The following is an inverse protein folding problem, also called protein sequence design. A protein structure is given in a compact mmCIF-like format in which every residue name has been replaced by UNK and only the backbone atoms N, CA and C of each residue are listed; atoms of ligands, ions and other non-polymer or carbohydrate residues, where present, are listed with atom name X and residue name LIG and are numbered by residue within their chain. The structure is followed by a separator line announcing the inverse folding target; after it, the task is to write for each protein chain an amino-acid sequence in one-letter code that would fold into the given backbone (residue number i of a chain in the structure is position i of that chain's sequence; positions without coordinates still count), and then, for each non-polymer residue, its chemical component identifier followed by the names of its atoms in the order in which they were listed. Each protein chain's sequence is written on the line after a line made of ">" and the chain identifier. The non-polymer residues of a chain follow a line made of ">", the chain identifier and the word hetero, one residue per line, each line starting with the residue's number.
data_IF_958537663730
#
_entry.id   IF_958537663730
#
_cell.length_a   1.000
_cell.length_b   1.000
_cell.length_c   1.000
_cell.angle_alpha   90.00
_cell.angle_beta   90.00
_cell.angle_gamma   90.00
#
_symmetry.space_group_name_H-M   'P 1'
#
loop_
_entity.id
_entity.type
_entity.pdbx_description
1 polymer ?
#
# COMPACT_ATOMS: atom_id res chain seq x y z
N UNK A 1 0.90 17.65 19.05
CA UNK A 1 1.83 18.24 18.88
C UNK A 1 2.06 18.60 17.32
N UNK A 2 2.47 19.39 17.36
CA UNK A 2 3.12 19.84 15.92
C UNK A 2 4.56 19.56 15.56
N UNK A 3 5.09 19.08 14.57
CA UNK A 3 6.65 18.99 14.67
C UNK A 3 6.72 20.04 13.43
N UNK A 4 7.24 21.11 14.24
CA UNK A 4 8.02 22.37 13.37
C UNK A 4 9.21 20.94 13.30
N UNK A 5 9.28 20.62 11.63
CA UNK A 5 10.83 20.70 11.42
C UNK A 5 11.24 21.67 10.40
N UNK A 6 11.55 22.96 11.35
CA UNK A 6 12.28 23.73 10.61
C UNK A 6 14.19 22.90 10.61
N UNK A 7 14.61 22.17 9.44
CA UNK A 7 15.98 21.86 9.46
C UNK A 7 16.14 22.21 8.07
N UNK A 8 17.52 23.02 8.05
CA UNK A 8 18.16 23.17 6.88
C UNK A 8 18.88 22.31 5.84
N UNK A 9 17.98 22.01 4.83
CA UNK A 9 18.01 21.41 3.64
C UNK A 9 18.86 22.31 2.70
N UNK A 10 20.11 22.58 2.26
CA UNK A 10 20.73 23.10 1.43
C UNK A 10 20.61 21.66 0.09
N UNK A 11 19.80 21.70 -0.77
CA UNK A 11 19.53 21.02 -1.77
C UNK A 11 18.08 20.83 -2.77
N UNK A 12 18.25 21.19 -3.36
CA UNK A 12 16.62 21.68 -4.42
C UNK A 12 15.93 20.33 -4.97
N UNK A 13 15.71 19.36 -3.78
CA UNK A 13 15.32 18.57 -4.20
C UNK A 13 13.76 17.84 -2.94
N UNK A 14 13.95 18.54 -2.14
CA UNK A 14 12.67 17.73 -1.10
C UNK A 14 12.16 19.60 -0.32
N UNK A 15 11.76 20.24 -0.70
CA UNK A 15 11.11 21.09 0.16
C UNK A 15 9.84 20.80 0.62
N UNK A 16 9.90 20.91 1.60
CA UNK A 16 8.09 20.27 2.18
C UNK A 16 7.57 21.55 2.19
N UNK A 17 6.48 22.09 1.53
CA UNK A 17 5.53 23.31 1.84
C UNK A 17 4.21 22.53 2.81
N UNK A 18 4.16 23.77 3.54
CA UNK A 18 3.03 23.07 4.76
C UNK A 18 1.92 23.72 4.15
N UNK A 19 0.54 23.41 4.42
CA UNK A 19 -0.55 23.29 3.83
C UNK A 19 -1.41 23.76 5.23
N UNK A 20 -2.52 24.28 5.04
CA UNK A 20 -3.96 23.94 6.02
C UNK A 20 -4.96 23.78 5.92
N UNK A 21 -5.44 22.74 5.90
CA UNK A 21 -6.86 22.58 5.08
C UNK A 21 -7.47 22.17 6.72
N UNK A 22 -9.09 22.62 6.21
CA UNK A 22 -10.22 22.18 7.02
C UNK A 22 -10.77 20.90 6.65
N UNK A 23 -10.99 20.00 7.86
CA UNK A 23 -11.89 18.76 7.39
C UNK A 23 -12.97 18.96 8.53
N UNK A 24 -13.94 18.13 8.33
CA UNK A 24 -15.03 17.78 8.74
C UNK A 24 -14.32 16.90 10.13
N UNK A 25 -15.43 17.29 11.44
CA UNK A 25 -14.13 16.52 12.93
C UNK A 25 -14.67 15.10 12.38
N UNK A 26 -15.62 14.27 12.19
CA UNK A 26 -15.75 12.98 12.06
C UNK A 26 -14.69 12.34 11.30
N UNK A 27 -14.10 13.15 10.30
CA UNK A 27 -12.84 12.57 9.50
C UNK A 27 -11.83 12.65 10.26
N UNK A 28 -11.50 13.79 11.02
CA UNK A 28 -10.16 13.92 11.81
C UNK A 28 -10.19 12.52 12.96
N UNK A 29 -11.06 12.85 13.62
CA UNK A 29 -11.32 11.48 14.85
C UNK A 29 -11.46 10.03 13.97
N UNK A 30 -11.38 9.66 12.93
CA UNK A 30 -11.57 8.41 12.08
C UNK A 30 -10.29 8.27 11.80
N UNK A 31 -9.51 9.17 11.62
CA UNK A 31 -7.72 9.39 11.37
C UNK A 31 -7.17 9.14 12.44
N UNK A 32 -7.28 9.83 13.73
CA UNK A 32 -7.03 9.47 14.84
C UNK A 32 -6.88 8.74 15.16
N UNK A 33 -7.80 7.80 15.32
CA UNK A 33 -7.83 6.28 15.18
C UNK A 33 -7.29 5.47 14.74
N UNK A 34 -7.33 5.67 13.24
CA UNK A 34 -6.37 4.91 12.18
C UNK A 34 -5.01 4.71 12.26
N UNK A 35 -4.52 5.89 12.57
CA UNK A 35 -3.19 6.37 11.59
C UNK A 35 -1.93 5.36 12.58
N UNK A 36 -2.35 5.51 14.32
CA UNK A 36 -1.46 4.70 14.70
C UNK A 36 -1.80 3.01 14.45
N UNK A 37 -3.06 2.60 14.05
CA UNK A 37 -3.57 1.14 13.65
C UNK A 37 -2.71 0.82 12.45
N UNK A 38 -2.20 1.80 11.79
CA UNK A 38 -1.79 1.37 10.37
C UNK A 38 -0.35 1.55 10.09
N UNK A 39 -0.04 1.98 11.51
CA UNK A 39 1.57 1.63 11.71
C UNK A 39 2.34 3.62 11.11
N UNK A 40 1.72 4.36 11.11
CA UNK A 40 2.06 5.72 11.07
C UNK A 40 2.56 6.38 12.42
N UNK A 41 3.86 7.14 12.22
CA UNK A 41 4.32 7.98 13.22
C UNK A 41 3.63 9.10 13.40
N UNK A 42 2.95 9.62 12.63
CA UNK A 42 1.86 10.45 12.43
C UNK A 42 0.74 10.87 11.98
N UNK A 43 -0.29 11.37 12.55
CA UNK A 43 -1.25 12.04 11.34
C UNK A 43 -0.81 12.92 9.98
N UNK A 44 0.11 13.43 9.82
CA UNK A 44 1.08 14.16 9.04
C UNK A 44 1.45 13.13 7.78
N UNK A 45 1.97 12.11 8.15
CA UNK A 45 2.63 11.05 7.59
C UNK A 45 1.63 10.27 6.90
N UNK A 46 0.19 9.89 7.82
CA UNK A 46 -0.73 9.22 7.10
C UNK A 46 -1.37 10.39 6.07
N UNK A 47 -1.34 11.45 6.22
CA UNK A 47 -2.42 12.42 5.28
C UNK A 47 -1.65 13.07 3.76
N UNK A 48 -0.17 12.73 3.92
CA UNK A 48 0.85 12.87 3.28
C UNK A 48 0.76 11.57 2.46
N UNK A 49 0.76 10.18 2.63
CA UNK A 49 0.41 9.17 2.23
C UNK A 49 -1.31 8.94 1.25
N UNK A 50 -1.88 9.23 1.98
CA UNK A 50 -3.16 9.88 1.44
C UNK A 50 -2.70 10.56 -0.19
N UNK A 51 -2.72 11.57 0.22
CA UNK A 51 -1.90 12.75 -1.08
C UNK A 51 -1.25 11.72 -2.14
N UNK A 52 -0.55 11.39 -1.73
CA UNK A 52 0.59 10.72 -2.59
C UNK A 52 0.06 9.04 -3.19
N UNK A 53 -0.49 8.45 -2.51
CA UNK A 53 -1.84 7.82 -3.28
C UNK A 53 -2.73 8.38 -4.16
N UNK A 54 -3.76 9.63 -3.77
CA UNK A 54 -4.48 10.05 -5.03
C UNK A 54 -3.47 10.63 -5.99
N UNK A 55 -2.05 10.86 -5.96
CA UNK A 55 -1.02 11.29 -7.39
C UNK A 55 -1.09 10.42 -7.85
N UNK A 56 -0.53 9.17 -7.44
CA UNK A 56 -0.29 7.72 -8.35
C UNK A 56 -0.76 6.78 -7.27
N UNK A 57 -2.07 6.68 -7.46
CA UNK A 57 -3.20 5.41 -7.70
C UNK A 57 -2.73 4.11 -7.35
N UNK A 58 -2.55 3.59 -6.18
CA UNK A 58 -2.30 1.91 -6.34
C UNK A 58 -3.19 1.58 -7.47
N UNK A 59 -2.52 0.63 -8.70
CA UNK A 59 -3.22 0.32 -9.59
C UNK A 59 -4.53 -0.63 -8.82
N UNK A 60 -5.74 -0.51 -8.85
CA UNK A 60 -6.60 -1.52 -8.50
C UNK A 60 -6.57 -3.06 -8.70
N UNK A 61 -7.29 -3.79 -8.49
CA UNK A 61 -7.37 -5.11 -8.80
C UNK A 61 -8.31 -5.13 -9.75
N UNK A 62 -9.06 -5.36 -10.70
CA UNK A 62 -9.98 -5.74 -11.46
C UNK A 62 -10.84 -7.01 -10.22
N UNK A 63 -12.16 -6.87 -11.02
CA UNK A 63 -13.16 -7.77 -10.04
C UNK A 63 -12.80 -8.99 -10.79
N UNK A 64 -12.24 -9.38 -11.79
CA UNK A 64 -12.24 -10.69 -11.87
C UNK A 64 -10.98 -11.04 -11.16
N UNK A 65 -9.59 -9.99 -11.11
CA UNK A 65 -8.84 -10.53 -10.09
C UNK A 65 -9.01 -10.98 -8.73
N UNK A 66 -10.01 -10.30 -8.24
CA UNK A 66 -10.62 -10.39 -6.88
C UNK A 66 -11.39 -11.68 -6.47
N UNK A 67 -12.28 -12.06 -7.79
CA UNK A 67 -12.52 -13.32 -7.65
C UNK A 67 -11.95 -14.09 -7.83
N UNK A 68 -10.80 -14.09 -9.12
CA UNK A 68 -9.48 -15.32 -8.47
C UNK A 68 -8.84 -15.52 -7.46
N UNK A 69 -8.49 -14.51 -6.79
CA UNK A 69 -7.97 -14.51 -5.47
C UNK A 69 -9.10 -15.20 -4.21
N UNK A 70 -10.57 -14.72 -4.46
CA UNK A 70 -11.42 -15.36 -3.35
C UNK A 70 -11.17 -16.94 -3.27
N UNK A 71 -11.85 -17.36 -4.52
CA UNK A 71 -11.16 -18.61 -5.40
C UNK A 71 -10.19 -19.46 -4.88
N UNK A 72 -8.87 -18.88 -4.98
CA UNK A 72 -7.37 -19.11 -4.58
C UNK A 72 -7.62 -19.60 -3.55
N UNK A 73 -8.30 -18.78 -2.44
CA UNK A 73 -8.26 -19.06 -0.92
C UNK A 73 -9.26 -19.84 -0.26
N UNK A 74 -10.10 -20.38 -1.16
CA UNK A 74 -10.95 -21.50 -0.83
C UNK A 74 -10.87 -22.64 -1.52
N UNK A 75 -9.69 -22.60 -2.48
CA UNK A 75 -8.54 -23.80 -3.11
C UNK A 75 -7.86 -24.30 -2.42
N UNK A 76 -7.59 -22.99 -1.54
CA UNK A 76 -5.69 -23.47 -0.37
C UNK A 76 -7.09 -24.72 0.90
N UNK A 77 -8.42 -23.89 1.20
CA UNK A 77 -8.81 -24.40 2.64
C UNK A 77 -9.34 -25.59 2.22
N UNK A 78 -9.49 -26.24 1.08
CA UNK A 78 -9.88 -27.54 0.20
C UNK A 78 -8.51 -28.54 0.06
N UNK A 79 -7.36 -27.79 0.18
CA UNK A 79 -6.06 -28.68 0.05
C UNK A 79 -5.79 -28.84 -1.67
N UNK A 80 -6.36 -27.97 -2.47
CA UNK A 80 -6.32 -27.67 -4.00
C UNK A 80 -5.35 -27.16 -4.43
N UNK A 81 -4.51 -26.46 -4.02
CA UNK A 81 -2.75 -25.37 -3.87
C UNK A 81 -1.49 -26.89 -4.10
N UNK A 82 -1.27 -26.70 -4.84
CA UNK A 82 -0.36 -27.16 -5.74
C UNK A 82 1.41 -26.41 -4.93
N UNK A 83 2.44 -27.22 -4.76
CA UNK A 83 3.60 -26.37 -4.38
C UNK A 83 4.28 -25.44 -5.64
N UNK A 84 5.08 -24.71 -5.93
CA UNK A 84 5.72 -23.64 -6.66
C UNK A 84 6.32 -24.45 -7.43
N UNK A 85 7.16 -25.66 -7.24
CA UNK A 85 8.33 -26.15 -8.59
C UNK A 85 6.93 -27.22 -8.72
N UNK A 86 5.73 -27.69 -8.48
CA UNK A 86 4.97 -28.63 -9.54
C UNK A 86 4.40 -27.62 -10.46
N UNK A 87 3.25 -26.44 -9.56
CA UNK A 87 3.08 -25.69 -10.54
C UNK A 87 3.75 -24.53 -11.57
N UNK A 88 5.35 -24.49 -11.44
CA UNK A 88 6.52 -23.93 -12.39
C UNK A 88 6.49 -25.25 -13.51
N UNK A 89 7.00 -26.54 -13.21
CA UNK A 89 7.00 -27.99 -13.95
C UNK A 89 5.77 -27.14 -15.40
N UNK A 90 4.56 -27.13 -14.49
CA UNK A 90 2.98 -27.20 -15.27
C UNK A 90 2.94 -26.33 -16.26
N UNK A 91 3.64 -25.51 -15.74
CA UNK A 91 3.44 -23.75 -16.52
C UNK A 91 4.84 -23.83 -17.54
N UNK A 92 5.42 -24.88 -17.98
CA UNK A 92 6.42 -24.72 -18.67
C UNK A 92 7.74 -23.79 -17.98
N UNK A 93 7.89 -23.06 -16.95
CA UNK A 93 8.75 -22.23 -16.05
C UNK A 93 9.71 -23.06 -15.43
N UNK A 94 9.90 -23.58 -15.23
CA UNK A 94 11.17 -24.71 -14.37
C UNK A 94 12.49 -24.51 -15.88
N UNK A 95 13.54 -23.75 -15.24
CA UNK A 95 14.55 -23.32 -16.26
C UNK A 95 14.42 -23.63 -17.28
N UNK A 96 14.44 -22.32 -18.46
CA UNK A 96 14.92 -22.63 -19.43
C UNK A 96 16.85 -22.28 -19.55
N UNK A 97 16.79 -23.40 -19.88
CA UNK A 97 18.75 -23.88 -20.08
C UNK A 97 19.46 -22.64 -20.32
N UNK A 98 20.10 -22.10 -19.00
CA UNK A 98 21.17 -20.88 -19.98
C UNK A 98 21.93 -21.60 -20.22
N UNK A 99 21.81 -21.89 -21.34
CA UNK A 99 23.32 -22.22 -22.50
C UNK A 99 24.22 -20.67 -22.94
#
# INVERSE_FOLDING_TARGET
>A
MSTDTDGPGDGDGDRIEKIDVRVPTVVLETIDEEYARRGYASRSEAIRDAIRDWLNPSPQLSEEMLVDLEESRKQRKRGETVSAAEARERLGLSDVDEE
#
